data_IF_522560424990
#
_entry.id   IF_522560424990
#
_cell.length_a   1.000
_cell.length_b   1.000
_cell.length_c   1.000
_cell.angle_alpha   90.00
_cell.angle_beta   90.00
_cell.angle_gamma   90.00
#
_symmetry.space_group_name_H-M   'P 1'
#
loop_
_entity.id
_entity.type
_entity.pdbx_description
1 polymer ?
#
# COMPACT_ATOMS: atom_id res chain seq x y z
N UNK A 1 -22.49 -9.69 12.75
CA UNK A 1 -22.82 -8.14 13.31
C UNK A 1 -22.44 -6.53 12.29
N UNK A 2 -21.06 -6.87 11.76
CA UNK A 2 -20.73 -5.74 10.76
C UNK A 2 -21.53 -6.04 9.49
N UNK A 3 -22.08 -6.95 9.09
CA UNK A 3 -22.81 -6.99 7.50
C UNK A 3 -24.19 -6.81 8.17
N UNK A 4 -24.81 -6.88 9.58
CA UNK A 4 -26.08 -6.32 9.57
C UNK A 4 -26.16 -5.04 9.70
N UNK A 5 -25.83 -4.44 10.93
CA UNK A 5 -25.15 -3.13 10.80
C UNK A 5 -25.08 -2.22 9.83
N UNK A 6 -24.42 -2.68 8.92
CA UNK A 6 -24.28 -2.10 7.54
C UNK A 6 -25.40 -2.20 6.66
N UNK A 7 -26.70 -3.60 6.36
CA UNK A 7 -27.84 -3.78 5.83
C UNK A 7 -28.58 -2.76 6.81
N UNK A 8 -28.26 -2.52 7.97
CA UNK A 8 -29.71 -1.49 7.89
C UNK A 8 -29.28 -0.42 8.61
N UNK A 9 -28.27 0.59 8.47
CA UNK A 9 -28.00 1.60 8.47
C UNK A 9 -27.12 2.10 7.07
N UNK A 10 -26.38 1.44 6.20
CA UNK A 10 -26.09 1.66 4.80
C UNK A 10 -26.42 0.83 3.85
N UNK A 11 -27.59 -0.03 3.15
CA UNK A 11 -28.07 -0.46 1.90
C UNK A 11 -27.82 -0.41 1.27
N UNK A 12 -27.08 1.21 0.53
CA UNK A 12 -25.93 0.80 -0.49
C UNK A 12 -24.67 0.14 -0.79
N UNK A 13 -24.48 0.14 0.70
CA UNK A 13 -22.72 -0.69 0.73
C UNK A 13 -23.19 -2.32 0.67
N UNK A 14 -23.32 -2.62 -0.54
CA UNK A 14 -23.83 -3.99 -1.35
C UNK A 14 -23.11 -4.63 -1.71
N UNK A 15 -21.79 -4.37 -2.00
CA UNK A 15 -21.24 -5.10 -3.20
C UNK A 15 -20.62 -6.06 -2.71
N UNK A 16 -20.48 -7.07 -2.68
CA UNK A 16 -19.90 -8.78 -2.29
C UNK A 16 -18.81 -8.91 -1.84
N UNK A 17 -17.36 -8.35 -2.53
CA UNK A 17 -16.58 -8.49 -2.40
C UNK A 17 -15.93 -7.15 -0.94
N UNK A 18 -16.78 -6.60 -0.99
CA UNK A 18 -16.87 -5.15 -0.18
C UNK A 18 -17.46 -5.87 1.38
N UNK A 19 -18.27 -6.45 0.87
CA UNK A 19 -19.82 -6.94 2.65
C UNK A 19 -18.47 -8.42 2.92
N UNK A 20 -17.66 -8.70 2.43
CA UNK A 20 -16.47 -9.41 2.61
C UNK A 20 -15.20 -9.22 3.69
N UNK A 21 -14.68 -7.83 3.67
CA UNK A 21 -13.97 -7.16 4.33
C UNK A 21 -14.37 -6.59 5.58
N UNK A 22 -14.35 -6.99 6.77
CA UNK A 22 -14.10 -6.26 8.12
C UNK A 22 -14.00 -4.60 7.95
N UNK A 23 -12.90 -4.89 7.72
CA UNK A 23 -12.08 -2.92 7.59
C UNK A 23 -12.59 -2.18 6.37
N UNK A 24 -13.11 -2.68 5.55
CA UNK A 24 -14.12 -2.05 4.70
C UNK A 24 -15.05 -1.85 5.13
N UNK A 25 -16.09 -2.64 5.59
CA UNK A 25 -17.32 -2.73 6.36
C UNK A 25 -17.15 -1.60 7.19
N UNK A 26 -16.01 -2.13 8.36
CA UNK A 26 -15.94 -0.39 9.55
C UNK A 26 -15.54 0.68 8.74
N UNK A 27 -15.23 0.95 7.76
CA UNK A 27 -14.99 2.30 7.65
C UNK A 27 -16.08 2.72 6.88
N UNK A 28 -16.74 1.55 6.55
CA UNK A 28 -18.19 2.04 6.02
C UNK A 28 -19.42 3.02 6.92
N UNK A 29 -19.48 1.67 7.75
CA UNK A 29 -20.07 2.17 9.71
C UNK A 29 -19.88 3.50 10.34
N UNK A 30 -18.00 3.89 9.76
CA UNK A 30 -17.82 5.01 10.04
C UNK A 30 -18.17 6.09 9.66
N UNK A 31 -18.45 6.05 8.38
CA UNK A 31 -18.94 7.14 7.11
C UNK A 31 -20.37 7.88 7.29
N UNK A 32 -20.77 6.38 6.95
CA UNK A 32 -22.82 6.20 7.91
C UNK A 32 -23.09 6.79 8.56
N UNK A 33 -22.63 6.66 9.75
CA UNK A 33 -22.73 7.08 11.30
C UNK A 33 -22.41 8.20 11.66
N UNK A 34 -20.90 8.82 11.10
CA UNK A 34 -20.46 9.98 11.20
C UNK A 34 -21.54 10.97 10.25
N UNK A 35 -21.39 10.84 9.52
CA UNK A 35 -21.83 12.04 8.43
C UNK A 35 -23.64 11.44 8.00
N UNK A 36 -24.03 10.91 8.28
CA UNK A 36 -25.70 10.41 7.50
C UNK A 36 -25.48 9.84 5.93
N UNK A 37 -24.34 9.74 5.59
CA UNK A 37 -24.10 9.81 3.98
C UNK A 37 -23.29 7.81 3.65
N UNK A 38 -23.54 7.45 2.96
CA UNK A 38 -23.02 6.22 2.10
C UNK A 38 -21.90 6.74 2.06
N UNK A 39 -20.95 5.84 2.51
CA UNK A 39 -19.18 6.12 1.62
C UNK A 39 -19.28 5.50 0.08
N UNK A 40 -20.18 4.99 -0.67
CA UNK A 40 -20.50 4.89 -1.99
C UNK A 40 -21.10 6.53 -2.37
N UNK A 41 -21.55 7.09 -1.97
CA UNK A 41 -21.93 8.48 -2.20
C UNK A 41 -20.63 9.68 -2.77
N UNK A 42 -19.78 9.53 -1.99
CA UNK A 42 -18.27 9.72 -1.80
C UNK A 42 -17.43 9.61 -3.18
N UNK A 43 -17.72 8.36 -3.07
CA UNK A 43 -16.86 7.24 -4.27
C UNK A 43 -17.50 7.63 -5.77
N UNK A 44 -18.74 7.85 -6.07
CA UNK A 44 -19.45 8.63 -7.04
C UNK A 44 -19.43 9.73 -7.30
N UNK A 45 -18.88 10.68 -6.31
CA UNK A 45 -18.96 12.10 -7.06
C UNK A 45 -18.38 12.30 -8.00
N UNK A 46 -18.90 13.08 -9.31
CA UNK A 46 -18.34 13.60 -10.06
C UNK A 46 -16.63 13.96 -9.36
N UNK A 47 -15.94 14.40 -9.98
CA UNK A 47 -14.14 14.75 -9.74
C UNK A 47 -14.77 15.62 -10.18
N UNK A 48 -14.36 17.18 -9.44
CA UNK A 48 -13.95 18.09 -9.51
C UNK A 48 -13.27 19.08 -10.55
N UNK A 49 -13.28 19.67 -11.39
CA UNK A 49 -12.49 19.69 -12.42
C UNK A 49 -11.15 20.52 -11.54
N UNK A 50 -9.86 20.34 -11.78
CA UNK A 50 -8.59 20.46 -11.11
C UNK A 50 -8.00 21.79 -11.77
N UNK A 51 -7.47 23.29 -11.40
CA UNK A 51 -6.91 23.93 -12.43
C UNK A 51 -5.34 22.89 -12.47
N UNK A 52 -5.08 22.61 -12.76
CA UNK A 52 -4.00 21.41 -13.02
C UNK A 52 -3.88 20.17 -13.77
N UNK A 53 -2.86 20.10 -14.36
CA UNK A 53 -3.06 18.41 -14.86
C UNK A 53 -1.94 17.43 -14.05
N UNK A 54 -2.38 16.50 -14.05
CA UNK A 54 -1.13 15.60 -13.33
C UNK A 54 -0.93 14.21 -14.19
N UNK A 55 0.91 14.60 -14.29
CA UNK A 55 1.29 13.41 -14.84
C UNK A 55 1.62 12.10 -13.63
N UNK A 56 1.61 11.44 -13.99
CA UNK A 56 1.53 9.74 -13.16
C UNK A 56 2.81 8.97 -13.69
N UNK A 57 3.56 9.02 -12.93
CA UNK A 57 5.30 8.52 -13.33
C UNK A 57 5.22 7.04 -12.32
N UNK A 58 5.40 6.02 -13.01
CA UNK A 58 5.58 4.40 -12.10
C UNK A 58 7.14 4.11 -12.61
N UNK A 59 8.00 3.88 -11.48
CA UNK A 59 9.00 3.70 -11.74
C UNK A 59 9.21 2.09 -11.49
N UNK A 60 10.06 1.36 -12.67
CA UNK A 60 10.10 0.08 -12.20
C UNK A 60 11.61 -0.52 -12.20
N UNK A 61 11.78 -1.36 -11.88
CA UNK A 61 12.99 -2.05 -12.16
C UNK A 61 13.12 -3.31 -12.08
N UNK A 62 13.88 -4.45 -13.06
CA UNK A 62 13.78 -5.79 -13.27
C UNK A 62 13.51 -6.44 -12.18
N UNK A 63 12.61 -7.56 -11.95
CA UNK A 63 13.00 -8.70 -10.92
C UNK A 63 13.95 -9.16 -9.92
N UNK A 64 14.65 -9.10 -10.70
CA UNK A 64 16.26 -9.91 -9.83
C UNK A 64 16.76 -8.00 -9.11
N UNK A 65 17.13 -7.22 -9.98
CA UNK A 65 17.80 -6.02 -9.16
C UNK A 65 16.37 -5.47 -8.33
N UNK A 66 15.33 -5.68 -8.34
CA UNK A 66 14.24 -5.46 -6.94
C UNK A 66 14.31 -6.28 -5.92
N UNK A 67 14.80 -7.64 -6.05
CA UNK A 67 14.83 -8.58 -5.27
C UNK A 67 15.99 -8.74 -4.60
N UNK A 68 17.17 -7.80 -4.84
CA UNK A 68 18.67 -8.02 -4.27
C UNK A 68 18.50 -6.62 -3.32
N UNK A 69 17.78 -5.72 -3.87
CA UNK A 69 17.54 -4.24 -3.18
C UNK A 69 16.88 -4.73 -1.79
N UNK A 70 15.83 -5.82 -1.95
CA UNK A 70 14.74 -6.09 -0.98
C UNK A 70 15.96 -6.95 -0.04
N UNK A 71 16.56 -7.44 -0.33
CA UNK A 71 17.04 -8.23 0.40
C UNK A 71 18.37 -7.58 1.53
N UNK A 72 18.73 -6.39 0.49
CA UNK A 72 20.00 -6.09 0.88
C UNK A 72 19.73 -4.96 1.96
N UNK A 73 17.96 -4.41 1.50
CA UNK A 73 17.41 -3.86 2.84
C UNK A 73 16.99 -4.45 3.83
N UNK A 74 16.46 -5.35 3.78
CA UNK A 74 16.54 -6.13 5.20
C UNK A 74 17.46 -6.67 6.04
N UNK A 75 18.50 -7.19 5.38
CA UNK A 75 19.84 -7.00 6.25
C UNK A 75 20.38 -5.65 6.72
N UNK A 76 20.65 -4.74 6.04
CA UNK A 76 21.06 -3.36 6.56
C UNK A 76 19.77 -2.96 7.86
N UNK A 77 18.47 -3.23 7.82
CA UNK A 77 16.99 -2.76 9.23
C UNK A 77 18.17 -3.34 10.18
N UNK A 78 18.26 -4.89 9.80
CA UNK A 78 18.31 -5.70 11.41
C UNK A 78 19.85 -5.41 11.79
N UNK A 79 20.87 -4.53 11.13
CA UNK A 79 22.05 -4.41 11.57
C UNK A 79 21.61 -3.43 11.93
N UNK A 80 20.93 -2.32 12.10
CA UNK A 80 20.85 -0.81 11.97
C UNK A 80 19.77 -0.92 13.63
N UNK A 81 19.43 -2.25 14.08
CA UNK A 81 18.47 -1.90 15.36
C UNK A 81 17.43 -2.67 15.05
N UNK A 82 16.77 -2.94 13.89
CA UNK A 82 15.19 -3.80 14.24
C UNK A 82 14.64 -4.44 14.86
N UNK A 83 15.95 -5.81 15.58
CA UNK A 83 15.33 -6.45 16.08
C UNK A 83 15.03 -5.68 17.65
N UNK A 84 15.45 -4.50 18.30
CA UNK A 84 15.91 -4.07 19.56
C UNK A 84 14.78 -3.16 19.64
N UNK A 85 14.51 -2.76 18.51
CA UNK A 85 13.14 -1.44 18.32
C UNK A 85 11.90 -2.37 18.04
N UNK A 86 11.66 -3.52 17.70
CA UNK A 86 10.65 -4.44 17.69
C UNK A 86 10.52 -5.04 18.77
N UNK A 87 11.49 -5.04 19.98
CA UNK A 87 11.23 -6.07 21.18
C UNK A 87 10.85 -4.97 21.90
N UNK A 88 11.16 -3.51 21.98
CA UNK A 88 10.55 -2.50 22.49
C UNK A 88 9.54 -2.47 22.46
N UNK A 89 8.44 -2.82 21.47
CA UNK A 89 7.45 -2.53 21.03
C UNK A 89 6.27 -4.06 21.14
N UNK A 90 7.11 -4.85 21.77
CA UNK A 90 6.29 -6.29 22.40
C UNK A 90 5.06 -6.01 22.91
N UNK A 91 5.06 -5.06 23.81
CA UNK A 91 3.71 -4.78 24.95
C UNK A 91 2.62 -4.24 23.87
N UNK A 92 3.06 -3.39 22.82
CA UNK A 92 2.10 -3.01 21.91
C UNK A 92 1.65 -3.66 20.16
N UNK A 93 2.07 -5.17 20.79
CA UNK A 93 2.09 -5.93 19.59
C UNK A 93 0.59 -6.21 19.01
N UNK A 94 -0.21 -5.85 19.08
CA UNK A 94 -1.76 -5.90 19.62
C UNK A 94 -2.46 -4.66 18.35
N UNK A 95 -1.19 -3.44 18.44
CA UNK A 95 -1.67 -2.40 18.00
C UNK A 95 -1.86 -3.05 16.16
N UNK A 96 -2.74 -2.09 15.77
CA UNK A 96 -2.73 -2.49 13.55
C UNK A 96 -1.75 -2.37 13.23
N UNK A 97 -0.86 -0.98 13.49
CA UNK A 97 0.07 -0.41 12.68
C UNK A 97 1.54 -1.25 13.32
N UNK A 98 1.40 -2.27 14.08
CA UNK A 98 2.45 -3.39 14.40
C UNK A 98 2.17 -4.76 13.98
N UNK A 99 1.09 -4.73 12.82
CA UNK A 99 0.57 -5.97 12.79
C UNK A 99 1.00 -5.82 10.53
N UNK A 100 2.54 -5.61 10.58
CA UNK A 100 3.00 -5.55 9.20
C UNK A 100 4.16 -5.78 9.26
N UNK A 101 4.82 -6.57 7.88
CA UNK A 101 5.88 -7.14 7.58
C UNK A 101 7.22 -6.18 8.18
N UNK A 102 8.00 -7.38 8.61
CA UNK A 102 8.84 -6.41 9.93
C UNK A 102 8.80 -6.72 11.10
N UNK A 103 7.84 -6.90 11.66
CA UNK A 103 7.42 -6.69 13.01
C UNK A 103 6.75 -8.04 13.27
N UNK A 104 5.39 -8.50 12.41
CA UNK A 104 5.02 -9.46 12.84
C UNK A 104 5.90 -10.90 13.53
N UNK A 105 6.86 -10.92 11.92
CA UNK A 105 7.91 -12.47 11.71
C UNK A 105 8.96 -12.35 13.13
N UNK A 106 9.60 -10.84 13.78
CA UNK A 106 10.05 -11.04 14.54
C UNK A 106 9.56 -10.83 16.09
N UNK A 107 8.29 -10.93 15.99
CA UNK A 107 6.86 -11.00 17.00
C UNK A 107 7.09 -12.76 17.21
N UNK A 108 6.67 -13.50 15.75
CA UNK A 108 6.82 -14.76 15.50
C UNK A 108 7.99 -15.63 16.37
N UNK A 109 9.28 -14.81 16.20
CA UNK A 109 10.53 -14.92 16.98
C UNK A 109 10.57 -15.02 17.93
N UNK A 110 10.18 -14.01 18.72
CA UNK A 110 10.03 -13.83 20.54
C UNK A 110 9.38 -14.50 20.83
N UNK A 111 8.30 -14.84 20.51
CA UNK A 111 7.73 -16.20 20.92
C UNK A 111 8.09 -17.26 20.95
N UNK A 112 9.38 -17.52 20.01
CA UNK A 112 10.10 -19.13 19.99
C UNK A 112 9.38 -19.73 19.23
N UNK A 113 8.23 -19.47 18.25
CA UNK A 113 8.03 -20.35 17.46
C UNK A 113 8.69 -20.16 15.72
N UNK A 114 9.36 -19.37 15.87
CA UNK A 114 10.39 -19.56 14.52
C UNK A 114 11.88 -18.94 15.31
N UNK A 115 12.81 -19.01 14.50
CA UNK A 115 14.24 -19.28 14.80
C UNK A 115 14.41 -17.76 13.82
N UNK A 116 15.74 -16.97 14.37
CA UNK A 116 15.85 -15.53 14.39
C UNK A 116 15.66 -15.78 12.58
N UNK A 117 16.97 -16.73 12.25
CA UNK A 117 17.02 -16.65 10.72
C UNK A 117 15.52 -16.63 9.90
N UNK A 118 14.87 -17.71 10.46
CA UNK A 118 13.56 -18.04 9.74
C UNK A 118 12.76 -16.90 9.35
N UNK A 119 12.43 -16.39 10.48
CA UNK A 119 12.06 -14.01 10.74
C UNK A 119 12.67 -13.82 9.74
N UNK A 120 13.87 -13.20 9.28
CA UNK A 120 14.59 -12.61 8.48
C UNK A 120 14.48 -12.93 6.96
N UNK A 121 13.96 -14.34 6.70
CA UNK A 121 13.88 -14.51 5.35
C UNK A 121 12.48 -14.81 5.22
N UNK A 122 11.35 -14.17 6.45
CA UNK A 122 9.83 -14.20 6.02
C UNK A 122 9.81 -12.70 6.14
N UNK A 123 10.41 -12.32 6.60
CA UNK A 123 10.49 -10.62 5.95
C UNK A 123 10.63 -10.29 4.21
N UNK A 124 12.39 -10.54 4.04
CA UNK A 124 12.70 -10.68 2.68
C UNK A 124 11.33 -11.35 2.10
N UNK A 125 10.78 -12.13 2.06
CA UNK A 125 9.68 -13.32 1.43
C UNK A 125 8.64 -12.05 1.43
N UNK A 126 7.82 -11.73 2.08
CA UNK A 126 6.73 -10.84 2.63
C UNK A 126 6.99 -10.20 1.70
N UNK A 127 8.09 -9.37 2.25
CA UNK A 127 7.99 -7.98 1.66
C UNK A 127 8.55 -8.17 0.10
N UNK A 128 8.75 -9.24 -0.59
CA UNK A 128 8.84 -9.17 -2.32
C UNK A 128 7.33 -9.44 -2.55
N UNK A 129 6.63 -10.21 -1.73
CA UNK A 129 5.30 -10.37 -1.85
C UNK A 129 4.43 -8.97 -1.97
N UNK A 130 4.86 -8.44 -1.21
CA UNK A 130 4.03 -6.73 -0.99
C UNK A 130 4.68 -5.98 -1.95
N UNK A 131 5.70 -5.70 -2.48
CA UNK A 131 5.86 -5.04 -4.42
C UNK A 131 4.96 -5.99 -5.17
N UNK A 132 5.47 -6.93 -5.16
CA UNK A 132 4.52 -7.65 -6.38
C UNK A 132 3.08 -7.10 -6.31
N UNK A 133 2.66 -6.87 -5.14
CA UNK A 133 1.03 -6.43 -5.32
C UNK A 133 1.09 -4.96 -5.64
N UNK A 134 2.17 -4.12 -5.21
CA UNK A 134 1.87 -2.98 -5.68
C UNK A 134 2.22 -2.69 -6.72
N UNK A 135 3.29 -3.35 -8.08
CA UNK A 135 3.31 -3.93 -9.10
C UNK A 135 2.13 -3.21 -9.76
N UNK A 136 1.41 -5.00 -9.42
CA UNK A 136 -0.18 -4.91 -10.08
C UNK A 136 -0.79 -4.19 -9.90
N UNK A 137 -0.89 -3.53 -8.69
CA UNK A 137 -2.35 -2.85 -8.48
C UNK A 137 -1.80 -1.27 -8.85
N UNK A 138 -0.03 -0.59 -9.12
CA UNK A 138 0.09 0.29 -10.06
C UNK A 138 -0.21 0.28 -11.49
N UNK A 139 -0.04 -1.05 -12.20
CA UNK A 139 0.04 -1.33 -13.82
C UNK A 139 -1.54 -1.33 -13.57
N UNK A 140 -2.41 -0.86 -13.27
CA UNK A 140 -3.59 -1.07 -13.33
C UNK A 140 -4.02 0.19 -13.67
N UNK A 141 -3.57 1.21 -13.58
CA UNK A 141 -3.45 2.70 -13.36
C UNK A 141 -3.27 3.32 -14.80
N UNK A 142 -4.49 3.75 -15.28
CA UNK A 142 -4.49 4.03 -16.76
C UNK A 142 -3.85 5.42 -16.57
N UNK A 143 -3.20 6.25 -17.56
CA UNK A 143 -2.06 6.79 -17.90
C UNK A 143 -0.88 6.96 -17.53
N UNK A 144 -0.40 5.94 -16.52
CA UNK A 144 0.91 5.82 -15.57
C UNK A 144 2.12 5.64 -16.79
N UNK A 145 3.15 6.76 -16.87
CA UNK A 145 4.23 6.49 -17.78
C UNK A 145 4.99 5.46 -16.59
N UNK A 146 5.48 4.99 -17.48
CA UNK A 146 6.01 4.11 -17.14
C UNK A 146 8.25 4.02 -17.51
N UNK A 147 9.46 4.18 -16.18
CA UNK A 147 9.86 4.59 -16.61
C UNK A 147 11.32 3.80 -15.78
N UNK A 148 12.15 2.92 -16.55
CA UNK A 148 12.73 2.52 -15.30
C UNK A 148 13.97 3.16 -14.10
N UNK A 149 14.24 3.04 -13.06
CA UNK A 149 14.10 3.67 -11.97
C UNK A 149 16.11 3.83 -12.18
N UNK A 150 16.73 3.86 -12.75
CA UNK A 150 17.69 4.22 -13.52
C UNK A 150 18.09 5.81 -13.29
N UNK A 151 19.11 6.33 -12.86
CA UNK A 151 19.60 7.74 -12.88
C UNK A 151 19.49 8.40 -14.19
N UNK A 152 18.96 9.26 -14.31
CA UNK A 152 18.96 10.54 -15.29
C UNK A 152 18.00 10.24 -16.15
N UNK A 153 16.66 8.82 -15.97
CA UNK A 153 15.87 8.81 -17.31
C UNK A 153 14.66 9.64 -16.77
N UNK A 154 14.50 10.15 -15.07
CA UNK A 154 13.07 10.73 -14.70
C UNK A 154 12.74 11.68 -15.49
N UNK A 155 14.02 12.96 -15.43
CA UNK A 155 13.89 14.15 -15.96
C UNK A 155 13.68 14.39 -17.12
N UNK A 156 14.37 13.73 -18.09
CA UNK A 156 14.16 13.80 -19.52
C UNK A 156 12.52 13.26 -19.76
N UNK A 157 12.15 12.26 -19.23
CA UNK A 157 10.70 12.17 -19.14
C UNK A 157 10.05 12.76 -19.14
N UNK A 158 9.90 13.64 -18.08
CA UNK A 158 9.27 14.77 -17.12
C UNK A 158 9.17 15.58 -18.21
N UNK A 159 9.79 16.71 -18.47
CA UNK A 159 9.94 17.31 -19.48
C UNK A 159 9.73 17.22 -20.71
N UNK A 160 9.51 15.82 -21.56
CA UNK A 160 8.70 16.10 -23.32
C UNK A 160 7.82 15.47 -22.66
N UNK A 161 6.70 15.14 -21.79
CA UNK A 161 5.55 15.00 -21.47
C UNK A 161 4.87 16.20 -21.02
N UNK A 162 5.73 17.55 -20.75
CA UNK A 162 5.16 18.62 -20.09
C UNK A 162 4.58 19.53 -21.64
N UNK A 163 6.37 19.37 -22.57
CA UNK A 163 6.10 20.08 -23.61
C UNK A 163 4.78 19.70 -24.81
N UNK A 164 4.27 18.39 -24.40
CA UNK A 164 3.35 17.49 -25.20
C UNK A 164 2.10 18.15 -24.23
N UNK A 165 1.85 18.56 -23.43
CA UNK A 165 0.68 19.08 -22.73
C UNK A 165 0.51 20.29 -23.41
N UNK A 166 1.48 21.47 -22.76
CA UNK A 166 1.20 22.70 -23.57
C UNK A 166 1.47 22.93 -25.03
N UNK A 167 1.81 21.79 -25.84
CA UNK A 167 1.45 21.66 -27.27
C UNK A 167 0.04 21.37 -27.82
N UNK A 168 -0.37 20.66 -27.17
CA UNK A 168 -1.63 20.42 -27.28
C UNK A 168 -2.96 21.06 -26.58
N UNK A 169 -2.71 22.13 -25.92
CA UNK A 169 -3.53 23.62 -25.48
C UNK A 169 -3.84 24.93 -26.38
N UNK A 170 -2.93 24.76 -27.70
CA UNK A 170 -3.00 25.69 -28.74
C UNK A 170 -4.08 24.54 -29.59
#
# INVERSE_FOLDING_TARGET
WLQEQLRQHDPFFSKPGEMQNPQRMMRALEVILGTGQSITSFRNSAKQPRPFETILIGLELSRETLYERINLRVDGMMQAGQEEEARSLLPYRHLNALQTVGYRELFDYFDGTISREEAIEQIKRNTRQYAKRQMTWFKRQAKMHWVDAEEGKIIPLVERLMEKQVGNSK
#
